data_IF_961419878379
#
_entry.id   IF_961419878379
#
_cell.length_a   1.000
_cell.length_b   1.000
_cell.length_c   1.000
_cell.angle_alpha   90.00
_cell.angle_beta   90.00
_cell.angle_gamma   90.00
#
_symmetry.space_group_name_H-M   'P 1'
#
loop_
_entity.id
_entity.type
_entity.pdbx_description
1 polymer ?
#
# COMPACT_ATOMS: atom_id res chain seq x y z
N UNK A 1 -11.56 -49.52 -4.64
CA UNK A 1 -11.93 -48.97 -5.89
C UNK A 1 -13.44 -49.71 -6.20
N UNK A 2 -14.58 -48.78 -6.21
CA UNK A 2 -15.62 -48.68 -6.27
C UNK A 2 -16.64 -47.76 -6.97
N UNK A 3 -17.32 -48.20 -8.64
CA UNK A 3 -17.49 -47.05 -9.35
C UNK A 3 -19.26 -46.86 -9.25
N UNK A 4 -19.57 -45.71 -9.97
CA UNK A 4 -20.41 -45.20 -10.70
C UNK A 4 -22.20 -45.33 -10.04
N UNK A 5 -22.39 -44.28 -10.48
CA UNK A 5 -23.94 -43.92 -10.98
C UNK A 5 -24.19 -42.31 -11.58
N UNK A 6 -24.40 -42.79 -12.81
CA UNK A 6 -25.17 -41.71 -12.98
C UNK A 6 -26.65 -41.17 -12.54
N UNK A 7 -26.49 -40.38 -12.07
CA UNK A 7 -27.93 -39.92 -12.08
C UNK A 7 -29.05 -38.45 -13.08
N UNK A 8 -28.54 -38.18 -14.17
CA UNK A 8 -29.13 -37.13 -15.14
C UNK A 8 -30.63 -36.90 -14.73
N UNK A 9 -31.20 -36.00 -14.08
CA UNK A 9 -32.09 -35.45 -14.35
C UNK A 9 -32.41 -34.18 -14.72
N UNK A 10 -32.95 -33.45 -15.99
CA UNK A 10 -33.25 -32.23 -16.31
C UNK A 10 -34.36 -31.58 -15.80
N UNK A 11 -34.19 -30.40 -14.89
CA UNK A 11 -35.27 -29.68 -14.44
C UNK A 11 -35.21 -27.72 -15.28
N UNK A 12 -35.68 -27.56 -16.13
CA UNK A 12 -35.71 -26.26 -16.83
C UNK A 12 -36.03 -25.06 -14.92
N UNK A 13 -35.39 -24.09 -15.35
CA UNK A 13 -35.61 -23.01 -14.66
C UNK A 13 -35.53 -21.74 -15.40
N UNK A 14 -36.00 -21.21 -15.59
CA UNK A 14 -36.30 -20.17 -16.08
C UNK A 14 -34.82 -18.78 -16.16
N UNK A 15 -34.20 -18.49 -17.09
CA UNK A 15 -33.58 -17.44 -16.80
C UNK A 15 -34.34 -16.61 -17.28
N UNK A 16 -34.23 -15.08 -16.43
CA UNK A 16 -34.56 -14.04 -16.01
C UNK A 16 -33.52 -13.14 -16.20
N UNK A 17 -33.55 -12.42 -17.33
CA UNK A 17 -32.11 -11.79 -18.03
C UNK A 17 -32.08 -10.74 -16.66
N UNK A 18 -31.57 -10.42 -15.78
CA UNK A 18 -31.24 -9.94 -14.67
C UNK A 18 -30.17 -8.30 -16.44
N UNK A 19 -31.12 -7.21 -15.80
CA UNK A 19 -29.93 -6.23 -16.25
C UNK A 19 -28.85 -6.06 -15.89
N UNK A 20 -27.44 -6.32 -16.37
CA UNK A 20 -26.27 -5.75 -16.36
C UNK A 20 -26.00 -4.71 -15.63
N UNK A 21 -26.63 -4.07 -14.24
CA UNK A 21 -26.24 -3.03 -14.03
C UNK A 21 -25.02 -2.40 -14.32
N UNK A 22 -24.39 -1.80 -15.35
CA UNK A 22 -22.84 -1.57 -15.78
C UNK A 22 -22.48 -0.57 -14.67
N UNK A 23 -21.90 -1.27 -13.32
CA UNK A 23 -21.28 0.21 -12.33
C UNK A 23 -20.05 0.65 -13.55
N UNK A 24 -20.44 1.77 -14.12
CA UNK A 24 -19.78 2.76 -14.38
C UNK A 24 -18.52 2.81 -13.55
N UNK A 25 -17.51 2.39 -13.62
CA UNK A 25 -16.14 3.07 -12.95
C UNK A 25 -15.96 4.40 -13.57
N UNK A 26 -16.34 5.35 -12.58
CA UNK A 26 -16.08 6.83 -12.76
C UNK A 26 -14.87 6.94 -13.87
N UNK A 27 -14.55 7.45 -15.12
CA UNK A 27 -14.11 7.57 -16.10
C UNK A 27 -13.43 8.88 -16.00
N UNK A 28 -12.13 9.11 -14.79
CA UNK A 28 -11.84 10.41 -14.54
C UNK A 28 -11.22 10.24 -16.19
N UNK A 29 -11.68 11.20 -16.91
CA UNK A 29 -11.33 11.64 -17.96
C UNK A 29 -10.60 12.85 -17.46
N UNK A 30 -9.08 12.38 -17.38
CA UNK A 30 -8.01 13.10 -16.97
C UNK A 30 -7.47 13.78 -18.84
N UNK A 31 -8.81 14.90 -19.37
CA UNK A 31 -8.63 15.87 -20.05
C UNK A 31 -7.51 17.01 -19.47
N UNK A 32 -6.36 16.69 -20.17
CA UNK A 32 -5.04 17.33 -20.13
C UNK A 32 -5.46 18.85 -20.77
N UNK A 33 -6.20 19.28 -19.54
CA UNK A 33 -6.18 21.06 -19.99
C UNK A 33 -4.90 21.60 -19.84
N UNK A 34 -4.35 22.49 -20.93
CA UNK A 34 -3.37 23.01 -21.39
C UNK A 34 -2.94 24.13 -19.75
N UNK A 35 -2.42 23.44 -19.14
CA UNK A 35 -2.04 23.86 -17.85
C UNK A 35 -1.41 25.52 -18.30
N UNK A 36 -2.42 26.24 -18.53
CA UNK A 36 -2.27 27.80 -18.28
C UNK A 36 -0.81 27.93 -17.33
N UNK A 37 0.48 28.37 -17.57
CA UNK A 37 1.06 29.18 -16.82
C UNK A 37 1.21 30.13 -16.15
N UNK A 38 0.07 30.16 -14.74
CA UNK A 38 -0.35 31.17 -14.16
C UNK A 38 1.20 32.13 -13.61
N UNK A 39 1.19 33.52 -14.05
CA UNK A 39 2.02 33.71 -13.73
C UNK A 39 2.78 33.84 -12.37
N UNK A 40 3.84 32.99 -11.69
CA UNK A 40 3.44 33.00 -10.45
C UNK A 40 4.03 34.63 -9.75
N UNK A 41 2.24 35.23 -9.23
CA UNK A 41 2.54 35.98 -8.43
C UNK A 41 3.52 36.48 -7.34
N UNK A 42 4.06 37.60 -7.57
CA UNK A 42 5.39 37.95 -6.62
C UNK A 42 5.25 38.90 -5.32
N UNK A 43 4.45 37.61 -4.46
CA UNK A 43 4.19 38.16 -2.72
C UNK A 43 5.91 38.30 -2.14
N UNK A 44 6.54 39.12 -3.20
CA UNK A 44 7.38 39.86 -2.47
C UNK A 44 7.75 40.67 -1.58
N UNK A 45 6.97 40.65 -0.15
CA UNK A 45 6.72 41.19 0.14
C UNK A 45 6.38 41.15 1.59
N UNK A 46 6.97 39.99 2.38
CA UNK A 46 6.43 39.70 4.00
C UNK A 46 7.65 39.20 4.63
N UNK A 47 8.38 39.46 5.22
CA UNK A 47 9.71 38.55 6.03
C UNK A 47 9.42 37.28 6.05
N UNK A 48 9.38 36.53 5.67
CA UNK A 48 9.67 35.06 5.44
C UNK A 48 10.46 34.49 7.04
N UNK A 49 9.64 34.54 7.61
CA UNK A 49 10.01 33.59 8.76
C UNK A 49 10.85 32.70 8.45
N UNK A 50 11.90 32.35 9.00
CA UNK A 50 13.06 31.29 8.70
C UNK A 50 12.74 30.12 9.35
N UNK A 51 12.05 29.52 8.24
CA UNK A 51 11.77 28.24 8.73
C UNK A 51 13.33 27.18 8.64
N UNK A 52 13.25 26.12 9.72
CA UNK A 52 14.66 25.88 10.23
C UNK A 52 14.91 24.46 8.92
N UNK A 53 15.75 24.53 8.34
CA UNK A 53 16.46 23.70 7.54
C UNK A 53 15.86 22.00 8.47
N UNK A 54 15.00 21.30 7.04
CA UNK A 54 15.09 19.62 7.83
C UNK A 54 16.41 19.25 6.62
N UNK A 55 16.96 18.53 7.55
CA UNK A 55 18.06 17.42 7.21
C UNK A 55 17.66 16.12 7.44
N UNK A 56 17.01 15.02 5.52
CA UNK A 56 16.84 13.96 5.55
C UNK A 56 17.94 13.11 5.70
N UNK A 57 18.27 11.87 6.51
CA UNK A 57 18.80 10.96 6.02
C UNK A 57 18.37 9.49 5.63
N UNK A 58 18.36 9.05 4.58
CA UNK A 58 18.48 7.12 4.22
C UNK A 58 19.11 6.73 5.18
N UNK A 59 18.41 5.46 5.86
CA UNK A 59 18.89 4.58 6.70
C UNK A 59 18.85 3.44 6.29
N UNK A 60 17.87 2.60 5.43
CA UNK A 60 17.49 1.72 4.93
C UNK A 60 16.67 1.49 3.74
N UNK A 61 16.97 0.74 2.60
CA UNK A 61 16.41 0.62 1.82
C UNK A 61 15.91 -1.13 1.04
N UNK A 62 15.20 -1.28 0.00
CA UNK A 62 15.20 -2.36 -0.63
C UNK A 62 13.82 -3.02 0.67
N UNK A 63 13.23 -2.45 1.33
CA UNK A 63 12.13 -2.71 1.73
C UNK A 63 10.48 -3.34 0.92
N UNK A 64 10.41 -4.38 1.47
CA UNK A 64 8.87 -4.45 0.69
C UNK A 64 7.31 -4.39 1.17
N UNK A 65 6.71 -3.52 0.94
CA UNK A 65 5.77 -2.78 1.28
C UNK A 65 5.89 -2.01 3.04
N UNK A 66 6.92 -1.52 3.42
CA UNK A 66 7.15 -0.79 4.66
C UNK A 66 5.27 -0.43 5.80
N UNK A 67 5.08 -0.41 6.63
CA UNK A 67 3.80 -0.52 6.89
C UNK A 67 3.74 0.16 8.09
N UNK A 68 4.64 -0.28 9.50
CA UNK A 68 4.88 0.45 10.61
C UNK A 68 6.57 0.91 11.03
N UNK A 69 6.76 1.66 12.05
CA UNK A 69 7.87 1.91 12.47
C UNK A 69 7.84 2.23 13.89
N UNK A 70 9.02 1.89 14.47
CA UNK A 70 8.84 2.25 16.18
C UNK A 70 10.32 2.21 16.47
N UNK A 71 10.81 3.32 17.14
CA UNK A 71 12.36 3.38 17.46
C UNK A 71 11.97 3.00 18.72
N UNK A 72 13.13 2.16 19.25
CA UNK A 72 13.78 1.28 20.34
C UNK A 72 14.87 1.57 21.40
N UNK A 73 15.12 2.45 21.13
CA UNK A 73 16.21 3.57 21.77
C UNK A 73 17.51 2.65 21.16
N UNK A 74 18.67 3.92 21.22
CA UNK A 74 20.34 3.33 21.02
C UNK A 74 20.08 3.57 19.35
N UNK A 75 19.57 4.75 18.75
CA UNK A 75 19.09 4.61 17.43
C UNK A 75 18.26 3.56 16.31
N UNK A 76 17.94 2.64 17.23
CA UNK A 76 17.66 1.55 16.72
C UNK A 76 16.20 1.90 16.39
N UNK A 77 15.62 1.03 14.95
CA UNK A 77 13.94 0.96 14.95
C UNK A 77 13.64 -0.58 14.35
N UNK A 78 12.68 -0.80 15.28
CA UNK A 78 11.81 -1.92 14.04
C UNK A 78 11.13 -1.39 13.44
N UNK A 79 10.76 -1.95 12.27
CA UNK A 79 9.65 -1.87 11.40
C UNK A 79 9.09 -3.09 10.57
N UNK A 80 7.70 -3.02 10.48
CA UNK A 80 6.99 -3.79 9.38
C UNK A 80 7.11 -4.23 8.10
N UNK A 81 6.99 -4.83 7.47
CA UNK A 81 6.60 -5.14 5.78
C UNK A 81 5.59 -6.43 5.65
N UNK A 82 4.39 -5.44 5.02
CA UNK A 82 3.18 -6.34 5.03
C UNK A 82 3.85 -7.62 4.14
N UNK A 83 4.04 -7.57 3.07
CA UNK A 83 3.61 -8.45 2.14
C UNK A 83 4.99 -9.48 2.41
N UNK A 84 5.98 -9.11 2.74
CA UNK A 84 7.34 -9.90 3.56
C UNK A 84 6.46 -10.56 5.17
N UNK A 85 5.22 -10.23 5.22
CA UNK A 85 5.03 -10.86 7.09
C UNK A 85 5.64 -10.73 7.92
N UNK A 86 6.76 -9.53 8.12
CA UNK A 86 8.11 -9.54 8.32
C UNK A 86 8.07 -8.40 10.01
N UNK A 87 8.83 -8.95 11.11
CA UNK A 87 9.52 -7.56 11.72
C UNK A 87 10.99 -7.72 11.23
N UNK A 88 11.52 -6.46 11.29
CA UNK A 88 12.92 -5.99 11.40
C UNK A 88 13.32 -5.02 12.12
N UNK A 89 14.56 -5.49 12.55
CA UNK A 89 14.99 -4.33 12.90
C UNK A 89 16.44 -3.60 12.38
N UNK A 90 16.64 -2.03 12.44
CA UNK A 90 17.42 -1.76 12.11
C UNK A 90 18.26 -0.92 13.14
N UNK A 91 19.73 -1.56 12.98
CA UNK A 91 20.45 -1.68 14.26
C UNK A 91 22.16 -0.98 13.30
N UNK A 92 22.66 -0.03 13.74
CA UNK A 92 24.24 0.16 13.28
C UNK A 92 24.61 -0.33 11.82
N UNK A 93 23.30 0.81 10.83
CA UNK A 93 23.33 0.46 9.17
C UNK A 93 22.77 -0.69 8.63
N UNK A 94 22.78 -1.94 9.71
CA UNK A 94 22.60 -3.21 9.09
C UNK A 94 20.97 -3.36 9.48
N UNK A 95 20.46 -4.31 8.66
CA UNK A 95 18.78 -4.73 8.87
C UNK A 95 19.12 -6.18 9.37
N UNK A 96 18.16 -6.55 10.26
CA UNK A 96 18.24 -8.02 10.69
C UNK A 96 16.55 -8.42 10.63
N UNK A 97 16.33 -9.49 10.18
CA UNK A 97 14.97 -10.02 10.72
C UNK A 97 14.82 -10.78 12.00
N UNK A 98 13.52 -10.34 12.75
CA UNK A 98 13.16 -10.82 14.22
C UNK A 98 13.06 -12.14 14.23
N UNK A 99 13.92 -13.08 14.45
CA UNK A 99 13.98 -14.53 14.42
C UNK A 99 12.25 -14.80 15.53
N UNK A 100 11.80 -15.85 15.03
CA UNK A 100 10.95 -16.56 15.87
C UNK A 100 9.33 -15.74 15.85
N UNK A 101 9.58 -14.39 15.30
CA UNK A 101 8.52 -13.92 14.87
C UNK A 101 7.25 -14.38 14.57
N UNK A 102 6.00 -14.48 15.10
CA UNK A 102 5.54 -15.70 14.38
C UNK A 102 4.40 -15.18 13.18
N UNK A 103 5.02 -15.11 12.35
CA UNK A 103 4.48 -14.32 10.89
C UNK A 103 2.69 -15.10 10.25
N UNK A 104 2.61 -16.53 10.85
CA UNK A 104 1.63 -17.60 10.13
C UNK A 104 0.49 -17.22 11.08
N UNK A 105 0.36 -16.40 12.36
CA UNK A 105 -0.55 -15.89 12.55
C UNK A 105 -1.42 -14.92 13.33
N UNK A 106 0.02 -13.77 12.96
CA UNK A 106 -0.23 -12.18 13.16
C UNK A 106 -1.10 -11.73 11.60
N UNK A 107 -0.13 -12.18 10.83
CA UNK A 107 -0.56 -11.80 9.07
C UNK A 107 -1.47 -12.51 9.19
N UNK A 108 -3.04 -12.43 9.08
CA UNK A 108 -4.38 -12.88 7.91
C UNK A 108 -5.20 -12.29 7.09
#
# INVERSE_FOLDING_TARGET
MRRIVLGTIAALTAVLLTPAAQAQCPQVDHAVAPHVDQPVDQHRGAAADRVPALHVKRLVTGLDHPWDVRPVGGGRLLYTQRDRATVSLWANGTKHVVQGFPTGSVWV
#
